data_IF_556687766623
#
_entry.id   IF_556687766623
#
_cell.length_a   1.000
_cell.length_b   1.000
_cell.length_c   1.000
_cell.angle_alpha   90.00
_cell.angle_beta   90.00
_cell.angle_gamma   90.00
#
_symmetry.space_group_name_H-M   'P 1'
#
loop_
_entity.id
_entity.type
_entity.pdbx_description
1 polymer ?
#
# COMPACT_ATOMS: atom_id res chain seq x y z
N UNK A 1 -27.12 28.19 16.75
CA UNK A 1 -27.68 27.39 17.18
C UNK A 1 -27.33 26.81 18.56
N UNK A 2 -27.67 27.00 19.77
CA UNK A 2 -27.07 26.45 20.74
C UNK A 2 -27.59 24.81 20.91
N UNK A 3 -26.58 23.75 20.95
CA UNK A 3 -27.08 22.47 21.00
C UNK A 3 -28.10 22.44 22.22
N UNK A 4 -28.92 21.27 21.62
CA UNK A 4 -30.16 21.11 22.51
C UNK A 4 -29.35 19.48 23.54
N UNK A 5 -29.33 19.77 24.87
CA UNK A 5 -28.65 18.80 26.07
C UNK A 5 -29.76 18.08 26.27
N UNK A 6 -29.38 16.62 26.29
CA UNK A 6 -30.13 15.49 27.49
C UNK A 6 -29.28 15.19 28.36
N UNK A 7 -29.93 15.22 29.81
CA UNK A 7 -29.56 14.58 31.07
C UNK A 7 -30.31 13.52 31.28
N UNK A 8 -29.50 12.33 31.75
CA UNK A 8 -29.52 11.48 31.87
C UNK A 8 -29.28 10.87 33.55
N UNK A 9 -29.98 10.39 34.27
CA UNK A 9 -29.89 10.40 35.47
C UNK A 9 -30.24 8.73 36.31
N UNK A 10 -29.15 7.89 36.44
CA UNK A 10 -29.39 6.96 37.31
C UNK A 10 -28.56 6.83 38.70
N UNK A 11 -29.47 6.32 39.60
CA UNK A 11 -28.72 6.52 41.25
C UNK A 11 -28.56 8.52 41.00
N UNK A 12 -26.83 8.36 41.54
CA UNK A 12 -26.11 9.65 41.89
C UNK A 12 -25.19 9.86 40.82
N UNK A 13 -25.58 8.90 39.53
CA UNK A 13 -24.86 9.46 38.43
C UNK A 13 -25.61 10.10 37.26
N UNK A 14 -25.02 11.20 36.93
CA UNK A 14 -25.90 12.67 35.90
C UNK A 14 -24.87 12.73 34.98
N UNK A 15 -25.46 11.83 33.70
CA UNK A 15 -24.35 12.13 32.83
C UNK A 15 -24.98 12.99 31.73
N UNK A 16 -24.91 14.33 31.25
CA UNK A 16 -25.15 15.47 30.44
C UNK A 16 -24.53 15.28 29.03
N UNK A 17 -25.18 14.66 27.81
CA UNK A 17 -24.90 15.37 26.68
C UNK A 17 -25.61 15.84 25.67
N UNK A 18 -25.01 16.19 24.49
CA UNK A 18 -26.08 16.57 23.13
C UNK A 18 -27.17 15.71 22.80
N UNK A 19 -28.32 15.85 22.59
CA UNK A 19 -29.30 14.77 22.13
C UNK A 19 -29.03 14.16 20.95
N UNK A 20 -28.29 14.77 19.83
CA UNK A 20 -27.75 14.44 18.80
C UNK A 20 -26.84 13.22 19.17
N UNK A 21 -25.67 13.04 20.13
CA UNK A 21 -24.78 12.20 20.73
C UNK A 21 -25.56 11.09 20.79
N UNK A 22 -26.37 11.42 21.78
CA UNK A 22 -27.82 9.84 22.22
C UNK A 22 -28.30 9.29 21.53
N UNK A 23 -28.78 10.27 20.32
CA UNK A 23 -29.45 9.46 19.11
C UNK A 23 -28.40 8.51 18.49
N UNK A 24 -26.63 9.14 17.95
CA UNK A 24 -25.70 8.31 17.42
C UNK A 24 -25.36 7.14 18.14
N UNK A 25 -25.33 6.96 20.12
CA UNK A 25 -25.52 5.69 20.46
C UNK A 25 -26.67 4.85 20.66
N UNK A 26 -27.67 5.42 20.90
CA UNK A 26 -29.10 4.87 20.63
C UNK A 26 -29.14 3.45 19.06
N UNK A 27 -28.47 4.48 18.20
CA UNK A 27 -28.53 3.52 16.77
C UNK A 27 -27.32 2.73 16.50
N UNK A 28 -26.12 3.21 16.95
CA UNK A 28 -24.82 2.24 16.97
C UNK A 28 -25.14 0.77 17.93
N UNK A 29 -25.84 1.17 19.00
CA UNK A 29 -26.48 -0.37 20.13
C UNK A 29 -27.24 -0.68 19.06
N UNK A 30 -28.51 -0.23 18.11
CA UNK A 30 -29.44 -1.08 17.74
C UNK A 30 -28.37 -2.10 16.64
N UNK A 31 -28.13 -1.35 15.75
CA UNK A 31 -26.63 -2.47 14.97
C UNK A 31 -25.78 -2.99 15.70
N UNK A 32 -25.12 -3.38 16.93
CA UNK A 32 -24.42 -4.01 17.25
C UNK A 32 -25.76 -5.23 18.03
N UNK A 33 -26.88 -5.32 18.22
CA UNK A 33 -27.71 -6.42 18.90
C UNK A 33 -28.20 -7.21 17.66
N UNK A 34 -28.07 -6.89 16.22
CA UNK A 34 -28.43 -7.18 15.08
C UNK A 34 -27.39 -7.85 14.30
N UNK A 35 -26.53 -7.82 14.73
CA UNK A 35 -25.03 -8.54 14.01
C UNK A 35 -25.22 -10.17 15.20
N UNK A 36 -25.24 -11.11 14.42
CA UNK A 36 -24.84 -12.35 15.20
C UNK A 36 -23.83 -12.06 16.47
N UNK A 37 -23.68 -12.69 17.31
CA UNK A 37 -22.85 -12.42 18.57
C UNK A 37 -21.58 -13.04 18.02
N UNK A 38 -20.53 -12.31 17.77
CA UNK A 38 -19.33 -12.14 17.19
C UNK A 38 -18.65 -13.79 17.55
N UNK A 39 -18.62 -14.77 16.33
CA UNK A 39 -18.21 -16.01 16.91
C UNK A 39 -16.57 -15.71 16.52
N UNK A 40 -16.16 -15.55 18.34
CA UNK A 40 -14.85 -15.84 18.62
C UNK A 40 -13.85 -15.17 17.64
N UNK A 41 -13.94 -13.81 17.31
CA UNK A 41 -12.65 -12.85 16.72
C UNK A 41 -12.14 -12.78 17.80
N UNK A 42 -11.07 -13.81 17.77
CA UNK A 42 -9.45 -13.87 18.76
C UNK A 42 -9.42 -12.70 18.36
N UNK A 43 -9.03 -11.74 19.34
CA UNK A 43 -8.37 -10.48 19.22
C UNK A 43 -7.35 -10.41 18.35
N UNK A 44 -6.83 -10.07 17.40
CA UNK A 44 -5.91 -10.36 16.12
C UNK A 44 -4.61 -10.32 17.00
N UNK A 45 -3.92 -11.17 16.89
CA UNK A 45 -2.76 -11.38 17.74
C UNK A 45 -1.73 -10.57 16.78
N UNK A 46 -1.45 -9.32 17.74
CA UNK A 46 -0.33 -7.98 17.27
C UNK A 46 0.86 -9.05 17.06
N UNK A 47 1.08 -9.55 15.55
CA UNK A 47 1.97 -10.39 15.17
C UNK A 47 3.01 -9.35 15.51
N UNK A 48 4.16 -9.80 16.53
CA UNK A 48 5.12 -8.66 16.83
C UNK A 48 5.71 -8.95 15.53
N UNK A 49 6.24 -7.47 15.10
CA UNK A 49 7.34 -7.24 13.65
C UNK A 49 7.59 -8.13 13.16
N UNK A 50 8.18 -9.27 12.83
CA UNK A 50 8.42 -10.24 11.85
C UNK A 50 10.00 -9.49 11.55
N UNK A 51 11.08 -10.35 11.25
CA UNK A 51 12.29 -9.94 11.09
C UNK A 51 12.31 -9.71 10.01
N UNK A 52 13.09 -8.63 9.25
CA UNK A 52 13.37 -8.27 7.89
C UNK A 52 13.50 -9.79 6.77
N UNK A 53 13.12 -10.01 5.48
CA UNK A 53 12.81 -10.79 4.91
C UNK A 53 11.96 -12.37 5.37
N UNK A 54 11.65 -12.07 6.42
CA UNK A 54 10.82 -12.90 7.17
C UNK A 54 8.97 -12.44 6.65
N UNK A 55 8.22 -13.84 6.43
CA UNK A 55 6.70 -13.41 6.22
C UNK A 55 6.42 -12.75 7.41
N UNK A 56 5.39 -11.99 7.09
CA UNK A 56 4.43 -11.48 8.13
C UNK A 56 3.09 -11.92 7.60
N UNK A 57 2.59 -12.74 8.81
CA UNK A 57 1.37 -13.41 8.73
C UNK A 57 0.19 -12.61 8.74
N UNK A 58 -0.91 -12.98 7.70
CA UNK A 58 -1.44 -11.53 7.34
C UNK A 58 -1.78 -10.35 6.57
N UNK A 59 -0.58 -10.07 6.02
CA UNK A 59 -0.12 -8.94 5.59
C UNK A 59 0.09 -9.05 4.18
N UNK A 60 0.09 -10.74 3.36
CA UNK A 60 0.39 -10.46 2.29
C UNK A 60 2.06 -11.01 1.63
N UNK A 61 2.87 -10.80 2.42
CA UNK A 61 4.33 -10.69 1.98
C UNK A 61 5.28 -10.81 2.97
N UNK A 62 5.94 -10.53 2.87
CA UNK A 62 7.43 -10.52 3.55
C UNK A 62 7.28 -8.85 4.25
N UNK A 63 8.35 -9.26 5.37
CA UNK A 63 8.54 -8.05 6.02
C UNK A 63 9.97 -6.57 5.22
N UNK A 64 9.66 -5.66 4.81
CA UNK A 64 11.08 -5.05 3.52
C UNK A 64 11.59 -4.08 4.41
N UNK A 65 10.77 -3.88 6.00
CA UNK A 65 11.40 -3.03 6.55
C UNK A 65 10.73 -1.79 7.01
N UNK A 66 11.24 -0.95 7.64
CA UNK A 66 10.46 0.11 8.12
C UNK A 66 10.78 1.59 7.44
N UNK A 67 10.13 2.12 6.63
CA UNK A 67 10.37 3.21 5.70
C UNK A 67 9.61 4.38 6.55
N UNK A 68 11.23 5.30 6.66
CA UNK A 68 10.73 6.78 7.95
C UNK A 68 9.69 7.68 6.89
N UNK A 69 8.77 8.58 7.59
CA UNK A 69 7.84 9.45 7.36
C UNK A 69 8.55 10.87 5.74
N UNK A 70 7.79 10.59 4.93
CA UNK A 70 8.26 11.72 3.76
C UNK A 70 7.35 12.42 3.01
N UNK A 71 7.21 13.57 3.41
CA UNK A 71 6.35 14.79 3.05
C UNK A 71 5.41 14.23 3.57
N UNK A 72 4.12 13.90 2.97
CA UNK A 72 2.74 13.74 3.44
C UNK A 72 2.39 12.11 3.79
N UNK A 73 3.62 11.35 3.51
CA UNK A 73 3.32 9.81 3.47
C UNK A 73 4.33 9.52 4.99
N UNK A 74 3.19 8.75 5.85
CA UNK A 74 3.22 8.84 6.84
C UNK A 74 4.29 7.71 7.06
N UNK A 75 5.04 7.33 8.79
CA UNK A 75 6.24 6.27 8.61
C UNK A 75 5.30 4.87 8.63
N UNK A 76 5.97 3.83 7.95
CA UNK A 76 5.16 2.93 7.82
C UNK A 76 6.35 1.37 7.39
N UNK A 77 6.07 0.38 7.91
CA UNK A 77 6.33 -1.02 6.90
C UNK A 77 6.08 -0.75 5.37
N UNK A 78 7.36 -1.37 4.55
CA UNK A 78 7.17 -1.71 3.26
C UNK A 78 6.91 -3.24 3.68
N UNK A 79 5.48 -3.40 2.93
CA UNK A 79 5.36 -5.10 2.85
C UNK A 79 5.60 -5.54 1.59
N UNK A 80 6.73 -6.60 1.25
CA UNK A 80 6.70 -7.49 -0.50
C UNK A 80 6.06 -7.95 -0.75
N UNK A 81 5.54 -8.11 -1.92
CA UNK A 81 4.76 -9.23 -2.57
C UNK A 81 5.60 -10.68 -2.05
N UNK A 82 4.27 -11.76 -1.84
CA UNK A 82 5.46 -13.25 -1.67
C UNK A 82 5.96 -13.88 -3.17
N UNK A 83 5.57 -13.04 -4.18
CA UNK A 83 5.45 -13.15 -5.81
C UNK A 83 5.90 -12.58 -6.47
N UNK A 84 6.87 -12.21 -7.80
CA UNK A 84 6.45 -11.56 -8.82
C UNK A 84 5.32 -11.81 -9.68
N UNK A 85 4.89 -10.62 -10.27
CA UNK A 85 3.96 -11.04 -11.29
C UNK A 85 4.28 -10.73 -12.47
N UNK A 86 5.52 -11.43 -13.00
CA UNK A 86 6.10 -11.60 -14.03
C UNK A 86 6.37 -10.46 -14.81
N UNK A 87 6.62 -10.58 -16.37
CA UNK A 87 7.34 -9.70 -16.98
C UNK A 87 6.27 -8.96 -17.83
N UNK A 88 6.47 -7.25 -17.69
CA UNK A 88 5.49 -6.49 -17.83
C UNK A 88 6.23 -5.55 -18.83
N UNK A 89 5.43 -4.84 -19.75
CA UNK A 89 6.07 -3.48 -20.30
C UNK A 89 5.58 -2.59 -18.82
N UNK A 90 5.89 -1.76 -19.22
CA UNK A 90 5.97 -0.50 -18.50
C UNK A 90 4.58 0.34 -18.57
N UNK A 91 4.77 0.99 -19.98
CA UNK A 91 3.66 1.73 -20.43
C UNK A 91 4.07 2.24 -21.88
N UNK A 92 2.79 2.98 -22.62
CA UNK A 92 3.49 3.29 -24.20
C UNK A 92 4.51 4.09 -24.09
N UNK A 93 5.25 4.37 -24.86
CA UNK A 93 6.28 5.61 -25.27
C UNK A 93 5.76 6.91 -26.10
N UNK A 94 6.59 7.92 -25.68
CA UNK A 94 6.18 9.15 -25.96
C UNK A 94 5.17 9.59 -25.57
N UNK A 95 4.88 9.05 -23.99
CA UNK A 95 3.55 9.72 -23.00
C UNK A 95 4.02 10.22 -22.07
N UNK A 96 4.45 11.32 -21.44
CA UNK A 96 4.59 12.21 -20.51
C UNK A 96 3.50 12.28 -19.20
N UNK A 97 3.67 10.98 -18.15
CA UNK A 97 2.86 11.08 -16.86
C UNK A 97 3.44 12.49 -16.17
N UNK A 98 2.45 13.16 -16.01
CA UNK A 98 2.88 14.39 -14.90
C UNK A 98 2.57 13.86 -13.54
N UNK A 99 3.19 14.27 -12.02
CA UNK A 99 2.99 14.06 -11.00
C UNK A 99 3.61 12.62 -10.66
N UNK A 100 4.43 12.30 -11.27
CA UNK A 100 5.01 10.54 -10.52
C UNK A 100 6.65 11.10 -9.66
N UNK A 101 6.61 10.37 -9.19
CA UNK A 101 7.56 10.74 -7.27
C UNK A 101 8.60 10.02 -8.00
N UNK A 102 10.06 9.99 -7.55
CA UNK A 102 10.89 9.07 -6.74
C UNK A 102 10.54 8.34 -5.79
N UNK A 103 9.80 7.99 -4.67
CA UNK A 103 9.75 8.00 -3.42
C UNK A 103 8.32 7.33 -2.83
N UNK A 104 7.24 7.76 -3.74
CA UNK A 104 6.01 7.56 -3.49
C UNK A 104 5.16 6.54 -4.66
N UNK A 105 5.23 5.36 -4.37
CA UNK A 105 4.90 4.08 -5.48
C UNK A 105 3.55 3.88 -5.66
N UNK A 106 3.03 4.18 -4.47
CA UNK A 106 1.34 3.77 -4.53
C UNK A 106 0.96 5.30 -5.14
N UNK A 107 1.30 6.48 -5.18
CA UNK A 107 0.98 7.64 -5.39
C UNK A 107 0.84 7.70 -7.09
N UNK A 108 2.28 7.16 -7.44
CA UNK A 108 2.11 6.65 -8.68
C UNK A 108 1.66 5.50 -9.25
N UNK A 109 1.91 4.64 -9.05
CA UNK A 109 0.66 3.20 -9.67
C UNK A 109 -0.79 4.13 -9.78
N UNK A 110 -1.17 4.70 -8.81
CA UNK A 110 -2.64 5.35 -8.82
C UNK A 110 -2.61 6.56 -9.78
N UNK A 111 -2.06 7.05 -10.26
CA UNK A 111 -2.09 7.96 -11.69
C UNK A 111 -1.72 7.02 -12.92
N UNK A 112 -0.89 5.94 -12.81
CA UNK A 112 -0.66 5.09 -14.02
C UNK A 112 -1.69 4.28 -14.24
N UNK A 113 -2.78 3.78 -13.30
CA UNK A 113 -3.68 2.61 -13.48
C UNK A 113 -5.17 3.83 -13.94
N UNK A 114 -5.29 5.30 -13.52
CA UNK A 114 -6.11 6.14 -13.65
C UNK A 114 -6.39 7.11 -14.34
N UNK A 115 -5.35 6.71 -15.38
CA UNK A 115 -4.82 7.53 -16.60
C UNK A 115 -5.63 7.08 -17.82
N UNK A 116 -6.83 7.69 -18.46
CA UNK A 116 -8.45 7.36 -19.36
C UNK A 116 -7.58 7.42 -20.55
N UNK A 117 -6.55 7.65 -20.68
CA UNK A 117 -6.21 8.16 -22.16
C UNK A 117 -5.76 6.47 -22.94
N UNK A 118 -6.72 5.68 -22.93
CA UNK A 118 -6.70 4.19 -23.45
C UNK A 118 -5.12 3.44 -23.24
N UNK A 119 -4.11 4.48 -22.81
CA UNK A 119 -2.66 3.98 -22.62
C UNK A 119 -2.34 3.26 -21.44
N UNK A 120 -2.60 1.94 -21.61
CA UNK A 120 -2.15 0.41 -20.46
C UNK A 120 -0.94 0.89 -19.94
N UNK A 121 -0.39 0.91 -18.17
CA UNK A 121 0.22 0.55 -17.67
C UNK A 121 0.63 -0.86 -16.84
N UNK A 122 0.74 -1.94 -17.69
CA UNK A 122 0.78 -3.16 -17.32
C UNK A 122 1.23 -3.74 -16.45
N UNK A 123 2.60 -3.38 -15.89
CA UNK A 123 3.61 -3.03 -15.21
C UNK A 123 2.25 -2.67 -13.60
N UNK A 124 1.83 -1.40 -14.02
CA UNK A 124 1.55 -0.98 -12.64
C UNK A 124 -0.12 -1.21 -12.51
N UNK A 125 -0.78 -2.01 -13.45
CA UNK A 125 -1.70 -2.92 -13.86
C UNK A 125 -1.67 -4.08 -12.86
N UNK A 126 -0.57 -4.63 -13.21
CA UNK A 126 -0.58 -6.13 -12.41
C UNK A 126 -0.02 -6.03 -11.34
N UNK A 127 0.54 -4.91 -10.60
CA UNK A 127 0.50 -4.34 -9.08
C UNK A 127 -0.95 -4.39 -7.93
N UNK A 128 -1.49 -3.45 -9.53
CA UNK A 128 -3.06 -3.24 -8.00
C UNK A 128 -3.82 -4.21 -8.21
N UNK A 129 -3.66 -5.08 -9.60
CA UNK A 129 -4.76 -6.42 -9.34
C UNK A 129 -3.89 -7.40 -8.41
N UNK A 130 -2.90 -7.26 -7.83
CA UNK A 130 -2.22 -8.09 -7.19
C UNK A 130 -3.33 -8.48 -5.51
N UNK A 131 -3.34 -9.48 -5.27
CA UNK A 131 -4.08 -9.35 -4.11
C UNK A 131 -3.68 -10.67 -3.04
N UNK A 132 -3.35 -10.69 -1.94
CA UNK A 132 -2.84 -11.54 -0.81
C UNK A 132 -3.13 -11.55 -0.05
N UNK A 133 -3.22 -12.32 1.03
CA UNK A 133 -4.31 -12.22 2.76
C UNK A 133 -5.56 -11.70 2.65
N UNK A 134 -5.97 -11.34 1.69
CA UNK A 134 -7.87 -10.52 2.29
C UNK A 134 -6.68 -8.74 1.99
N UNK A 135 -5.59 -8.39 1.44
CA UNK A 135 -4.83 -7.48 1.25
C UNK A 135 -5.44 -6.79 -0.79
N UNK A 136 -5.56 -5.53 -0.57
CA UNK A 136 -5.42 -5.37 -2.27
C UNK A 136 -5.37 -4.00 -2.90
N UNK A 137 -4.33 -3.88 -1.57
CA UNK A 137 -3.74 -2.19 -1.66
C UNK A 137 -2.23 -2.22 -2.10
N UNK A 138 -1.87 -3.36 -3.06
CA UNK A 138 -0.33 -3.54 -3.48
C UNK A 138 -0.19 -2.74 -4.58
N UNK A 139 1.02 -2.12 -4.90
CA UNK A 139 1.38 -1.16 -6.07
C UNK A 139 2.74 -1.36 -6.48
N UNK A 140 2.92 -0.52 -7.73
CA UNK A 140 4.28 -0.87 -8.10
C UNK A 140 5.30 -0.23 -7.42
N UNK A 141 6.61 -0.37 -6.83
CA UNK A 141 7.12 0.19 -6.02
C UNK A 141 7.91 1.57 -6.99
N UNK A 142 8.29 2.60 -5.93
CA UNK A 142 8.93 3.61 -6.88
C UNK A 142 10.64 3.48 -6.36
N UNK A 143 11.26 4.20 -7.41
CA UNK A 143 12.62 3.70 -7.61
C UNK A 143 13.28 3.93 -6.14
N UNK A 144 13.31 5.00 -5.14
CA UNK A 144 13.61 5.08 -3.83
C UNK A 144 13.35 3.39 -2.72
N UNK A 145 12.10 3.23 -2.95
CA UNK A 145 10.93 1.98 -2.46
C UNK A 145 11.86 0.70 -3.16
N UNK A 146 12.17 0.53 -4.07
CA UNK A 146 12.98 -0.43 -5.06
C UNK A 146 14.40 -0.46 -4.17
N UNK A 147 14.92 0.66 -4.32
CA UNK A 147 16.46 0.74 -3.51
C UNK A 147 16.31 0.35 -1.83
N UNK A 148 15.66 0.83 -1.33
CA UNK A 148 15.40 0.50 0.23
C UNK A 148 15.06 -0.94 0.18
N UNK A 149 14.41 -1.87 -0.83
CA UNK A 149 14.33 -3.26 -0.48
C UNK A 149 15.91 -4.01 -1.11
N UNK A 150 16.46 -3.41 -1.87
CA UNK A 150 17.95 -3.95 -1.68
C UNK A 150 18.76 -3.65 -0.77
N UNK A 151 18.53 -2.94 -0.05
CA UNK A 151 19.13 -2.50 1.19
C UNK A 151 19.14 -3.08 2.19
N UNK A 152 17.50 -3.57 2.24
CA UNK A 152 16.97 -4.03 3.43
C UNK A 152 16.95 -6.07 3.52
N UNK A 153 16.47 -6.36 1.87
CA UNK A 153 16.19 -7.49 2.11
C UNK A 153 16.45 -8.16 0.38
N UNK A 154 17.53 -7.65 -0.26
CA UNK A 154 17.64 -8.06 -1.66
C UNK A 154 17.69 -9.38 -1.99
N UNK A 155 17.88 -10.79 -0.80
CA UNK A 155 17.47 -11.73 -1.32
C UNK A 155 16.42 -12.45 -1.80
N UNK A 156 15.09 -11.31 -1.29
CA UNK A 156 13.70 -11.81 -2.13
C UNK A 156 13.50 -11.30 -3.21
N UNK A 157 14.56 -10.65 -4.40
CA UNK A 157 14.91 -10.20 -5.75
C UNK A 157 15.44 -10.94 -6.33
N UNK A 158 15.41 -11.97 -7.63
CA UNK A 158 15.73 -12.37 -8.66
C UNK A 158 17.16 -11.72 -8.81
N UNK A 159 17.94 -12.31 -9.49
CA UNK A 159 19.57 -11.72 -9.58
C UNK A 159 19.73 -11.79 -11.15
N UNK A 160 19.24 -12.61 -11.45
CA UNK A 160 18.92 -12.68 -12.98
C UNK A 160 18.25 -11.80 -13.87
N UNK A 161 16.87 -10.73 -13.60
CA UNK A 161 16.47 -9.94 -13.96
C UNK A 161 16.62 -8.66 -13.33
N UNK A 162 15.71 -7.49 -14.32
CA UNK A 162 15.84 -6.01 -13.77
C UNK A 162 14.12 -6.14 -13.41
N UNK A 163 14.23 -4.84 -12.21
CA UNK A 163 12.94 -4.63 -11.86
C UNK A 163 12.41 -3.06 -12.30
N UNK A 164 11.17 -3.08 -12.79
CA UNK A 164 10.64 -2.16 -13.24
C UNK A 164 10.43 -1.61 -11.79
N UNK A 165 10.30 0.18 -11.69
CA UNK A 165 9.47 1.07 -10.79
C UNK A 165 8.92 1.91 -11.21
N UNK A 166 7.56 2.37 -10.87
CA UNK A 166 6.66 3.26 -10.98
C UNK A 166 6.91 4.71 -11.60
N UNK A 167 8.39 4.72 -11.10
CA UNK A 167 9.04 6.03 -11.34
C UNK A 167 9.01 6.23 -12.81
N UNK A 168 8.53 7.50 -13.71
CA UNK A 168 9.35 7.98 -14.79
C UNK A 168 10.11 8.68 -14.88
N UNK A 169 11.20 8.11 -16.11
CA UNK A 169 11.90 9.15 -16.17
C UNK A 169 11.97 10.64 -17.40
N UNK A 170 11.07 9.81 -18.41
CA UNK A 170 10.80 10.27 -19.51
C UNK A 170 9.76 9.76 -20.45
N UNK A 171 9.23 10.47 -21.35
CA UNK A 171 8.12 9.76 -21.99
C UNK A 171 8.69 8.42 -22.78
N UNK A 172 9.84 7.77 -22.80
CA UNK A 172 10.62 7.03 -23.25
C UNK A 172 10.62 6.10 -22.08
N UNK A 173 11.17 6.56 -21.22
CA UNK A 173 12.06 5.64 -20.28
C UNK A 173 11.26 6.26 -18.58
N UNK A 174 11.45 4.38 -18.43
CA UNK A 174 11.34 4.78 -16.68
C UNK A 174 12.23 4.10 -16.03
N UNK A 175 12.53 4.37 -14.33
CA UNK A 175 13.46 3.86 -13.87
C UNK A 175 13.13 2.58 -13.57
N UNK A 176 14.33 1.44 -13.69
CA UNK A 176 14.47 0.43 -12.72
C UNK A 176 15.90 -0.31 -12.24
N UNK A 177 15.52 -1.13 -11.75
CA UNK A 177 16.79 -1.90 -10.68
C UNK A 177 17.70 -3.44 -11.26
N UNK A 178 18.60 -3.12 -10.97
CA UNK A 178 19.04 -4.37 -10.79
C UNK A 178 19.45 -5.29 -9.23
N UNK A 179 19.08 -5.94 -8.78
CA UNK A 179 19.14 -6.27 -7.89
C UNK A 179 20.70 -7.03 -7.14
N UNK A 180 21.39 -7.57 -8.20
CA UNK A 180 22.91 -8.08 -7.86
C UNK A 180 23.67 -7.31 -7.24
N UNK A 181 23.88 -5.61 -7.75
CA UNK A 181 24.93 -4.49 -7.16
C UNK A 181 23.75 -3.55 -6.94
N UNK A 182 22.60 -3.40 -6.87
CA UNK A 182 21.91 -2.63 -6.24
C UNK A 182 21.86 -1.25 -7.42
N UNK A 183 22.77 -1.77 -9.04
CA UNK A 183 22.53 -0.46 -10.21
C UNK A 183 21.15 -0.13 -10.59
N UNK A 184 20.86 0.96 -10.34
CA UNK A 184 19.63 2.22 -10.68
C UNK A 184 19.82 2.41 -12.13
N UNK A 185 18.97 2.25 -12.75
CA UNK A 185 19.08 2.56 -14.43
C UNK A 185 17.76 3.06 -15.15
N UNK A 186 17.32 3.14 -16.62
CA UNK A 186 16.72 3.68 -17.05
C UNK A 186 16.19 2.49 -18.39
N UNK A 187 15.34 2.00 -18.44
CA UNK A 187 15.20 1.02 -19.46
C UNK A 187 13.64 1.52 -19.96
N UNK A 188 14.03 1.17 -21.95
CA UNK A 188 12.57 1.97 -22.46
C UNK A 188 11.37 0.65 -22.08
N UNK A 189 10.54 1.74 -22.17
CA UNK A 189 8.92 1.53 -21.42
C UNK A 189 8.51 0.08 -22.06
N UNK A 190 8.63 0.00 -23.71
CA UNK A 190 8.05 -1.29 -24.17
C UNK A 190 8.79 -2.15 -23.58
N UNK A 191 10.44 -2.49 -23.28
CA UNK A 191 10.29 -3.42 -22.39
C UNK A 191 10.18 -4.02 -21.43
N UNK A 192 10.15 -5.73 -21.15
CA UNK A 192 9.17 -6.44 -20.50
C UNK A 192 10.20 -6.36 -19.29
N UNK A 193 10.31 -6.06 -18.10
CA UNK A 193 10.80 -6.23 -16.90
C UNK A 193 9.90 -7.07 -16.15
N UNK A 194 10.79 -7.63 -14.82
CA UNK A 194 10.02 -8.13 -13.60
C UNK A 194 9.38 -6.89 -12.58
N UNK A 195 8.20 -7.44 -12.52
CA UNK A 195 7.34 -6.44 -11.24
C UNK A 195 7.43 -7.49 -10.18
N UNK A 196 7.46 -6.59 -9.02
CA UNK A 196 6.84 -6.54 -7.77
C UNK A 196 6.54 -6.00 -7.17
N UNK A 197 5.17 -6.41 -6.84
CA UNK A 197 3.96 -5.62 -6.03
C UNK A 197 4.86 -5.81 -4.44
N UNK A 198 4.09 -3.89 -4.37
CA UNK A 198 4.74 -3.60 -2.31
C UNK A 198 3.29 -2.88 -1.63
N UNK A 199 3.15 -2.98 -0.48
CA UNK A 199 2.35 -2.11 -0.12
C UNK A 199 2.49 -1.39 1.32
N UNK A 200 1.84 -0.56 1.66
CA UNK A 200 2.33 0.31 2.70
C UNK A 200 1.72 -0.34 4.20
N UNK A 201 1.83 -1.37 5.53
CA UNK A 201 1.59 -0.88 7.08
C UNK A 201 1.83 0.12 7.72
N UNK A 202 1.18 0.72 7.63
CA UNK A 202 1.10 1.87 8.67
C UNK A 202 1.06 2.04 10.29
N UNK A 203 1.95 2.64 10.71
CA UNK A 203 1.41 2.45 12.43
C UNK A 203 0.89 3.52 13.12
#
# INVERSE_FOLDING_TARGET
MKPEMITLKHGDTTIKMPAASLAKLAVASVFAQVLPPAANVQPAHLHSVPGLGSVWPGQGGFNGGLVAARGDVPEHYLIIAAKDVGDREWGPRGVEVKGLSKTDGYTNTQVLIGNDDESKHPAADACAEYQADGNHDFYLPAAAELYHCWLSVPELFAKDAWYWSSTQRSANFAFSMYFVDGYQSNCGKNGELRVRPVRRLFI
#
